data_IF_029936265385
#
_entry.id   IF_029936265385
#
_cell.length_a   1.000
_cell.length_b   1.000
_cell.length_c   1.000
_cell.angle_alpha   90.00
_cell.angle_beta   90.00
_cell.angle_gamma   90.00
#
_symmetry.space_group_name_H-M   'P 1'
#
loop_
_entity.id
_entity.type
_entity.pdbx_description
1 polymer ?
#
# COMPACT_ATOMS: atom_id res chain seq x y z
N UNK A 1 27.62 0.98 -32.85
CA UNK A 1 27.97 0.52 -32.05
C UNK A 1 26.67 0.69 -30.91
N UNK A 2 25.89 -0.58 -30.48
CA UNK A 2 24.69 -0.56 -29.49
C UNK A 2 25.18 -0.74 -28.34
N UNK A 3 25.13 0.53 -27.71
CA UNK A 3 25.85 0.46 -26.17
C UNK A 3 24.43 0.02 -25.34
N UNK A 4 25.32 -0.38 -24.21
CA UNK A 4 24.70 -1.24 -23.19
C UNK A 4 23.83 -1.04 -22.62
N UNK A 5 24.28 0.69 -22.44
CA UNK A 5 23.26 1.76 -21.78
C UNK A 5 21.66 1.66 -22.04
N UNK A 6 21.48 1.82 -23.46
CA UNK A 6 20.60 2.07 -24.76
C UNK A 6 19.51 0.95 -24.62
N UNK A 7 20.15 -0.27 -24.28
CA UNK A 7 19.66 -1.29 -24.53
C UNK A 7 18.86 -2.07 -23.09
N UNK A 8 19.99 -1.37 -21.85
CA UNK A 8 18.89 -0.95 -20.73
C UNK A 8 17.96 -0.67 -20.63
N UNK A 9 18.00 0.50 -21.03
CA UNK A 9 17.31 1.58 -20.84
C UNK A 9 15.66 1.28 -21.48
N UNK A 10 15.95 0.48 -22.85
CA UNK A 10 14.70 0.14 -23.45
C UNK A 10 14.20 -1.17 -22.94
N UNK A 11 14.90 -2.07 -22.14
CA UNK A 11 14.55 -3.61 -21.16
C UNK A 11 13.46 -2.64 -20.30
N UNK A 12 14.47 -1.81 -19.40
CA UNK A 12 13.97 -0.99 -18.07
C UNK A 12 12.08 -0.78 -18.75
N UNK A 13 12.18 0.03 -19.67
CA UNK A 13 11.13 0.71 -20.04
C UNK A 13 9.47 -0.18 -20.56
N UNK A 14 10.58 -0.98 -21.37
CA UNK A 14 9.41 -2.18 -22.03
C UNK A 14 9.06 -2.72 -20.73
N UNK A 15 9.77 -3.14 -18.97
CA UNK A 15 9.33 -4.34 -17.88
C UNK A 15 8.53 -3.27 -17.63
N UNK A 16 8.25 -2.18 -17.09
CA UNK A 16 7.94 -1.24 -16.52
C UNK A 16 6.18 -0.72 -17.94
N UNK A 17 6.12 -0.98 -18.30
CA UNK A 17 5.02 -1.12 -19.67
C UNK A 17 4.48 -2.43 -19.37
N UNK A 18 5.03 -3.18 -19.30
CA UNK A 18 4.35 -4.64 -18.85
C UNK A 18 3.64 -4.61 -17.42
N UNK A 19 4.25 -4.16 -16.40
CA UNK A 19 4.02 -4.22 -15.03
C UNK A 19 2.46 -2.97 -15.21
N UNK A 20 2.91 -1.73 -15.75
CA UNK A 20 1.54 -1.27 -15.53
C UNK A 20 0.55 -1.48 -16.36
N UNK A 21 0.56 -2.07 -17.65
CA UNK A 21 -0.89 -3.09 -17.94
C UNK A 21 -1.22 -4.22 -17.20
N UNK A 22 -0.62 -4.45 -16.34
CA UNK A 22 -1.35 -5.92 -15.38
C UNK A 22 -1.44 -5.24 -13.76
N UNK A 23 -1.66 -3.69 -13.91
CA UNK A 23 -1.87 -3.14 -12.41
C UNK A 23 -3.47 -3.62 -12.10
N UNK A 24 -4.52 -3.28 -13.55
CA UNK A 24 -5.71 -3.99 -12.90
C UNK A 24 -6.11 -5.18 -12.18
N UNK A 25 -5.27 -6.50 -12.80
CA UNK A 25 -5.45 -7.39 -12.24
C UNK A 25 -4.35 -7.71 -10.86
N UNK A 26 -3.25 -6.95 -10.56
CA UNK A 26 -2.66 -7.47 -9.70
C UNK A 26 -2.82 -6.85 -8.29
N UNK A 27 -2.11 -7.14 -6.98
CA UNK A 27 -3.00 -6.96 -5.27
C UNK A 27 -1.83 -6.41 -5.11
N UNK A 28 -2.43 -4.61 -4.56
CA UNK A 28 -1.99 -4.34 -3.75
C UNK A 28 -0.56 -4.02 -3.26
N UNK A 29 -0.43 -5.75 -2.80
CA UNK A 29 0.64 -6.16 -2.20
C UNK A 29 1.58 -6.15 -2.95
N UNK A 30 1.73 -6.64 -3.70
CA UNK A 30 3.15 -7.02 -5.26
C UNK A 30 3.10 -5.78 -5.98
N UNK A 31 1.84 -4.62 -5.78
CA UNK A 31 2.54 -3.25 -6.19
C UNK A 31 3.47 -2.85 -5.51
N UNK A 32 3.61 -3.00 -4.40
CA UNK A 32 3.95 -2.29 -3.13
C UNK A 32 5.52 -2.68 -3.52
N UNK A 33 5.95 -4.06 -4.16
CA UNK A 33 7.31 -4.71 -4.02
C UNK A 33 7.81 -3.64 -5.17
N UNK A 34 7.10 -3.05 -5.94
CA UNK A 34 8.15 -2.51 -7.27
C UNK A 34 7.51 -1.03 -7.74
N UNK A 35 7.39 -0.55 -6.55
CA UNK A 35 6.67 1.32 -6.66
C UNK A 35 6.92 2.08 -7.48
N UNK A 36 8.48 1.75 -7.67
CA UNK A 36 8.98 2.31 -9.32
C UNK A 36 8.77 2.02 -10.27
N UNK A 37 7.80 1.35 -10.82
CA UNK A 37 7.52 0.57 -11.92
C UNK A 37 6.30 1.36 -12.83
N UNK A 38 5.57 2.09 -11.54
CA UNK A 38 4.45 2.82 -11.89
C UNK A 38 4.75 4.17 -11.95
N UNK A 39 4.14 4.89 -13.20
CA UNK A 39 4.23 6.06 -13.63
C UNK A 39 3.49 7.17 -12.79
N UNK A 40 4.17 8.31 -12.29
CA UNK A 40 3.46 9.25 -11.33
C UNK A 40 2.19 9.78 -12.09
N UNK A 41 1.50 9.89 -10.82
CA UNK A 41 0.04 10.61 -11.81
C UNK A 41 0.34 12.29 -12.33
N UNK A 42 -0.36 12.12 -13.34
CA UNK A 42 -0.62 13.04 -14.15
C UNK A 42 -1.58 13.93 -14.60
N UNK A 43 -1.41 15.60 -14.20
CA UNK A 43 -2.46 16.24 -13.93
C UNK A 43 -3.09 17.02 -15.32
N UNK A 44 -2.75 16.43 -16.39
CA UNK A 44 -2.63 17.07 -17.47
C UNK A 44 -3.80 16.60 -18.08
N UNK A 45 -4.71 16.26 -17.75
CA UNK A 45 -5.79 15.49 -18.70
C UNK A 45 -5.63 14.06 -19.43
N UNK A 46 -4.65 13.54 -18.73
CA UNK A 46 -4.58 12.18 -18.68
C UNK A 46 -6.48 11.40 -18.65
N UNK A 47 -6.26 10.53 -19.36
CA UNK A 47 -7.33 9.03 -18.72
C UNK A 47 -6.73 8.15 -18.13
N UNK A 48 -7.63 7.93 -16.99
CA UNK A 48 -7.14 6.83 -16.01
C UNK A 48 -8.72 5.80 -15.84
N UNK A 49 -8.01 4.75 -15.92
CA UNK A 49 -8.78 3.58 -16.15
C UNK A 49 -9.51 2.96 -14.17
N UNK A 50 -10.45 2.62 -13.92
CA UNK A 50 -10.55 1.73 -12.80
C UNK A 50 -9.50 0.68 -12.58
N UNK A 51 -9.07 0.73 -11.83
CA UNK A 51 -7.52 0.05 -11.01
C UNK A 51 -6.68 0.06 -11.41
N UNK A 52 -5.83 1.32 -12.35
CA UNK A 52 -4.51 1.52 -13.01
C UNK A 52 -4.05 2.22 -11.56
N UNK A 53 -2.63 1.93 -11.32
CA UNK A 53 -1.64 2.10 -10.00
C UNK A 53 -1.04 3.60 -10.89
N UNK A 54 -0.64 4.23 -10.12
CA UNK A 54 -0.14 5.73 -10.28
C UNK A 54 0.64 5.85 -9.00
N UNK A 55 2.19 6.89 -9.03
CA UNK A 55 2.58 6.95 -8.16
C UNK A 55 2.43 8.20 -7.45
N UNK A 56 2.18 8.94 -6.30
CA UNK A 56 2.30 10.42 -6.44
C UNK A 56 2.95 10.28 -4.31
N UNK A 57 3.57 11.42 -4.20
CA UNK A 57 4.09 11.38 -2.73
C UNK A 57 5.10 10.52 -2.47
N UNK A 58 5.08 10.66 -1.12
CA UNK A 58 6.02 9.59 0.03
C UNK A 58 5.31 8.58 0.92
N UNK A 59 5.53 7.74 0.94
CA UNK A 59 4.86 7.13 2.28
C UNK A 59 5.77 7.21 3.35
N UNK A 60 5.15 7.07 4.81
CA UNK A 60 5.50 7.07 5.98
C UNK A 60 6.94 6.55 6.03
N UNK A 61 7.43 5.59 5.50
CA UNK A 61 8.60 4.56 5.38
C UNK A 61 9.90 5.12 4.16
N UNK A 62 9.12 6.74 3.65
CA UNK A 62 10.58 7.01 2.74
C UNK A 62 10.24 6.23 1.14
N UNK A 63 9.17 5.56 1.27
CA UNK A 63 8.94 4.59 -0.19
C UNK A 63 8.54 5.97 -0.77
N UNK A 64 8.24 5.29 -2.18
CA UNK A 64 7.07 5.98 -2.95
C UNK A 64 5.61 5.63 -2.58
N UNK A 65 4.58 6.66 -2.80
CA UNK A 65 3.35 6.20 -2.26
C UNK A 65 2.44 6.01 -3.43
N UNK A 66 2.17 4.79 -3.35
CA UNK A 66 1.14 4.45 -4.57
C UNK A 66 -0.55 4.66 -3.81
N UNK A 67 -1.13 4.73 -5.40
CA UNK A 67 -2.59 5.23 -5.53
C UNK A 67 -3.09 4.17 -6.71
N UNK A 68 -4.43 3.34 -6.07
CA UNK A 68 -5.59 2.92 -7.16
C UNK A 68 -6.22 3.76 -6.99
N UNK A 69 -6.98 3.27 -8.97
CA UNK A 69 -7.66 4.23 -9.65
C UNK A 69 -8.89 3.54 -8.80
N UNK A 70 -9.78 4.08 -8.23
CA UNK A 70 -11.77 3.31 -7.97
C UNK A 70 -12.25 3.74 -9.00
N UNK A 71 -12.24 5.07 -9.99
CA UNK A 71 -13.32 5.23 -10.90
C UNK A 71 -12.33 6.05 -11.52
N UNK A 72 -13.29 5.73 -13.32
CA UNK A 72 -12.37 6.10 -14.19
C UNK A 72 -12.39 7.63 -14.42
N UNK A 73 -11.60 8.21 -15.00
CA UNK A 73 -11.61 9.63 -14.91
C UNK A 73 -10.72 10.28 -15.93
N UNK A 74 -10.63 11.61 -16.74
CA UNK A 74 -9.66 12.17 -16.95
C UNK A 74 -9.24 13.07 -16.19
N UNK A 75 -7.76 13.57 -15.46
CA UNK A 75 -6.92 13.64 -14.60
C UNK A 75 -7.43 15.10 -14.53
N UNK A 76 -7.60 16.03 -13.32
CA UNK A 76 -7.43 17.39 -12.94
C UNK A 76 -6.29 17.84 -12.58
N UNK A 77 -5.77 19.14 -12.21
CA UNK A 77 -4.59 19.35 -11.71
C UNK A 77 -5.20 19.76 -10.45
N UNK A 78 -6.55 20.16 -9.77
CA UNK A 78 -7.06 20.00 -8.40
C UNK A 78 -7.37 18.49 -8.12
N UNK A 79 -7.01 17.63 -8.93
CA UNK A 79 -7.72 16.01 -8.23
C UNK A 79 -6.74 15.60 -7.73
N UNK A 80 -5.95 15.55 -7.18
CA UNK A 80 -4.89 14.85 -6.82
C UNK A 80 -5.17 13.32 -5.77
N UNK A 81 -4.65 12.83 -6.20
CA UNK A 81 -4.50 11.32 -5.50
C UNK A 81 -5.28 11.43 -4.07
N UNK A 82 -4.05 11.95 -3.68
CA UNK A 82 -4.40 12.81 -1.66
C UNK A 82 -5.73 13.65 -1.50
N UNK A 83 -6.04 14.06 -2.24
CA UNK A 83 -7.05 14.68 -2.06
C UNK A 83 -8.51 14.28 -2.65
N UNK A 84 -8.49 13.71 -3.96
CA UNK A 84 -9.38 12.98 -4.65
C UNK A 84 -10.37 11.52 -4.42
N UNK A 85 -10.53 11.39 -2.83
CA UNK A 85 -10.93 10.51 -2.22
C UNK A 85 -11.81 9.36 -2.86
N UNK A 86 -13.08 9.92 -4.16
CA UNK A 86 -13.62 9.52 -4.68
C UNK A 86 -13.28 8.98 -5.94
N UNK A 87 -12.03 9.27 -6.16
CA UNK A 87 -11.08 8.44 -8.09
C UNK A 87 -9.97 7.83 -7.13
N UNK A 88 -9.49 7.72 -6.00
CA UNK A 88 -8.27 6.68 -5.80
C UNK A 88 -8.78 6.74 -4.27
N UNK A 89 -7.73 5.35 -4.00
CA UNK A 89 -7.51 4.74 -2.55
C UNK A 89 -6.13 4.73 -2.72
N UNK A 90 -5.39 4.70 -1.62
CA UNK A 90 -4.23 5.14 -1.35
C UNK A 90 -4.08 3.02 -0.93
N UNK A 91 -2.94 2.82 -1.59
CA UNK A 91 -1.98 1.43 -1.36
C UNK A 91 -1.21 1.60 -0.49
N UNK A 92 -1.99 0.48 0.93
CA UNK A 92 -1.13 1.06 2.11
C UNK A 92 -0.32 -0.40 2.20
N UNK A 93 1.04 -0.44 2.72
CA UNK A 93 1.73 -1.69 2.31
C UNK A 93 1.27 -2.73 3.66
N UNK A 94 0.88 -3.83 3.39
CA UNK A 94 0.75 -4.95 3.68
C UNK A 94 1.60 -5.39 4.93
N UNK A 95 1.30 -5.62 5.84
CA UNK A 95 2.33 -6.39 7.08
C UNK A 95 1.53 -7.90 7.11
N UNK A 96 2.46 -9.26 6.99
CA UNK A 96 2.04 -10.01 7.22
C UNK A 96 1.78 -10.47 8.93
N UNK A 97 2.54 -9.96 9.67
CA UNK A 97 1.76 -10.39 11.17
C UNK A 97 2.61 -10.97 11.80
N UNK A 98 3.96 -11.08 11.40
CA UNK A 98 5.06 -11.98 11.75
C UNK A 98 5.85 -11.03 12.56
N UNK A 99 6.52 -11.77 13.92
CA UNK A 99 7.57 -11.13 14.58
C UNK A 99 8.72 -9.72 13.87
N UNK A 100 8.72 -10.36 12.74
CA UNK A 100 9.90 -9.34 12.05
C UNK A 100 9.09 -8.21 11.03
N UNK A 101 7.78 -8.54 11.04
CA UNK A 101 6.74 -7.99 10.26
C UNK A 101 5.26 -7.87 10.79
N UNK A 102 5.56 -6.84 12.19
CA UNK A 102 4.13 -6.46 12.68
C UNK A 102 3.37 -5.69 12.65
N UNK A 103 2.28 -6.19 12.27
CA UNK A 103 1.03 -4.88 12.00
C UNK A 103 0.70 -4.29 12.72
N UNK A 104 1.07 -2.94 12.31
CA UNK A 104 0.86 -1.22 13.30
C UNK A 104 -0.64 -1.42 13.28
N UNK A 105 -1.09 -0.91 14.75
CA UNK A 105 -2.36 -1.47 15.23
C UNK A 105 -2.99 0.20 15.28
N UNK A 106 -4.21 0.33 15.42
CA UNK A 106 -5.29 1.55 14.67
C UNK A 106 -6.17 1.26 15.21
N UNK A 107 -7.07 2.06 16.21
CA UNK A 107 -8.18 2.04 16.91
C UNK A 107 -9.16 1.62 15.37
N UNK A 108 -10.22 0.44 15.90
CA UNK A 108 -11.12 -0.12 14.91
C UNK A 108 -10.90 -1.37 13.83
N UNK A 109 -9.40 -1.43 14.24
CA UNK A 109 -9.29 -3.23 13.36
C UNK A 109 -9.74 -4.19 14.56
N UNK A 110 -10.01 -5.40 13.50
CA UNK A 110 -10.14 -6.54 13.83
C UNK A 110 -8.80 -7.53 14.06
N UNK A 111 -8.03 -7.57 15.21
CA UNK A 111 -7.34 -8.84 15.32
C UNK A 111 -7.14 -10.44 15.51
N UNK A 112 -6.30 -10.82 14.89
CA UNK A 112 -6.21 -12.47 14.59
C UNK A 112 -5.05 -12.80 14.89
N UNK A 113 -5.82 -14.36 15.75
CA UNK A 113 -4.76 -15.25 16.62
C UNK A 113 -3.35 -15.61 15.84
N UNK A 114 -2.36 -15.24 16.74
CA UNK A 114 -0.81 -15.84 16.11
C UNK A 114 -0.57 -14.58 15.02
N UNK A 115 -0.91 -13.71 15.02
CA UNK A 115 -0.57 -12.13 14.49
C UNK A 115 0.19 -11.45 15.17
N UNK A 116 1.05 -10.81 14.96
CA UNK A 116 1.96 -9.86 15.99
C UNK A 116 1.57 -8.51 15.69
N UNK A 117 1.44 -7.54 16.62
CA UNK A 117 0.66 -6.37 16.41
C UNK A 117 1.91 -5.05 16.98
N UNK A 118 1.93 -4.12 16.75
CA UNK A 118 2.85 -3.11 17.49
C UNK A 118 1.70 -1.68 17.80
N UNK A 119 1.91 -1.08 18.63
CA UNK A 119 1.46 0.36 19.64
C UNK A 119 2.22 0.49 20.34
N UNK A 120 2.47 1.77 20.14
CA UNK A 120 3.50 3.11 20.80
C UNK A 120 4.94 2.53 20.78
N UNK A 121 5.35 1.92 19.70
CA UNK A 121 6.89 1.11 20.14
C UNK A 121 6.62 -0.35 20.47
N UNK A 122 5.66 -0.90 21.12
CA UNK A 122 5.43 -2.02 21.77
C UNK A 122 5.08 -3.34 21.45
N UNK A 123 5.39 -4.35 20.80
CA UNK A 123 5.12 -5.52 20.22
C UNK A 123 4.31 -6.51 21.12
N UNK A 124 2.94 -6.72 20.61
CA UNK A 124 2.37 -7.74 21.08
C UNK A 124 1.94 -8.73 20.48
N UNK A 125 1.62 -10.25 20.61
CA UNK A 125 1.05 -11.12 20.11
C UNK A 125 -0.52 -11.40 20.84
N UNK A 126 -1.10 -11.54 18.96
CA UNK A 126 -2.33 -11.76 19.35
C UNK A 126 -2.61 -12.91 19.96
N UNK A 127 -3.08 -13.25 21.21
CA UNK A 127 -3.20 -15.21 21.20
C UNK A 127 -4.73 -15.46 21.26
N UNK A 128 -5.84 -14.81 20.89
CA UNK A 128 -7.04 -14.88 20.43
C UNK A 128 -7.57 -13.86 19.52
N UNK A 129 -8.90 -14.36 18.88
CA UNK A 129 -9.56 -13.30 17.52
C UNK A 129 -10.12 -12.66 18.26
N UNK A 130 -10.41 -11.67 18.52
CA UNK A 130 -11.43 -10.44 18.40
C UNK A 130 -12.69 -10.45 18.21
N UNK A 131 -12.70 -11.97 16.86
CA UNK A 131 -13.98 -11.65 15.93
C UNK A 131 -14.69 -10.43 15.64
N UNK A 132 -14.36 -9.41 15.94
CA UNK A 132 -14.55 -7.82 15.71
C UNK A 132 -13.82 -6.95 15.74
N UNK A 133 -14.01 -5.91 15.55
CA UNK A 133 -13.22 -4.56 15.36
C UNK A 133 -13.01 -4.49 17.01
N UNK A 134 -11.82 -3.94 17.98
CA UNK A 134 -11.60 -3.79 19.33
C UNK A 134 -11.02 -1.91 19.10
N UNK A 135 -11.54 -1.17 19.46
CA UNK A 135 -11.24 0.45 19.89
C UNK A 135 -10.43 0.52 21.13
N UNK A 136 -10.36 -0.18 21.61
CA UNK A 136 -9.41 -0.06 23.05
C UNK A 136 -7.84 -0.37 22.74
N UNK A 137 -7.22 0.64 23.70
CA UNK A 137 -5.58 0.07 23.01
C UNK A 137 -5.09 -1.21 23.50
N UNK A 138 -3.76 -1.68 22.72
CA UNK A 138 -3.22 -3.26 22.89
C UNK A 138 -3.08 -3.47 24.45
N UNK A 139 -2.94 -2.12 25.01
CA UNK A 139 -2.24 -2.23 26.65
C UNK A 139 -3.25 -2.90 27.96
N UNK A 140 -4.54 -2.16 27.08
CA UNK A 140 -5.56 -2.28 27.51
C UNK A 140 -6.45 -4.11 27.21
N UNK A 141 -6.21 -5.25 26.47
CA UNK A 141 -6.47 -5.55 25.68
C UNK A 141 -5.71 -7.22 26.34
N UNK A 142 -4.22 -6.59 27.30
CA UNK A 142 -3.32 -7.84 27.51
C UNK A 142 -4.23 -8.54 28.67
N UNK A 143 -3.93 -9.49 28.23
CA UNK A 143 -4.47 -10.98 28.93
C UNK A 143 -5.82 -11.32 28.67
N UNK A 144 -6.69 -10.33 27.55
CA UNK A 144 -7.94 -10.82 26.89
C UNK A 144 -7.52 -11.03 25.56
N UNK A 145 -6.84 -10.14 24.65
CA UNK A 145 -6.56 -10.95 23.24
C UNK A 145 -5.22 -10.76 22.98
N UNK A 146 -4.04 -9.69 23.45
CA UNK A 146 -2.80 -10.03 23.37
C UNK A 146 -1.96 -10.81 24.67
N UNK A 147 -0.61 -10.46 24.14
CA UNK A 147 0.41 -10.34 25.52
C UNK A 147 1.41 -9.47 24.29
N UNK A 148 2.31 -9.08 25.99
CA UNK A 148 3.57 -8.17 25.32
C UNK A 148 4.44 -9.71 24.99
N UNK A 149 4.95 -9.68 23.91
CA UNK A 149 5.62 -10.41 23.03
C UNK A 149 7.09 -9.76 23.49
#
# INVERSE_FOLDING_TARGET
MSNLKELAKQHYYATRATVQASASSMADGKAMLMPDMFEAWDCNGKSYAMNDIVSYGTAADGSTQLYRVITAHTSQEDWAPDVAVSLFVKIDKTHAGTLEDPIPYSSGMQIYNGKYYTEDGILYLCNRDSGQAVYQRLADLVNIYVQVA
#
